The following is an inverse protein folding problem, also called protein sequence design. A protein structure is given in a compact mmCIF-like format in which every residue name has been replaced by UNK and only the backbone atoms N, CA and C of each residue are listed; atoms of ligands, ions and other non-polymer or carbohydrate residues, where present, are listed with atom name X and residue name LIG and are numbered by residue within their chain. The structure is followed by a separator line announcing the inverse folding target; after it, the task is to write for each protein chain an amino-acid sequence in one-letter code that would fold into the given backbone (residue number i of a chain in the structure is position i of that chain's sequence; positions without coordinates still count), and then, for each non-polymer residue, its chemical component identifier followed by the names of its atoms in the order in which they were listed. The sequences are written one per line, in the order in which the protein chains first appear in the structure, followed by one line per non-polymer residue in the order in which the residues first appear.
data_IF_282066828811
#
_entry.id   IF_282066828811
#
_cell.length_a   1.000
_cell.length_b   1.000
_cell.length_c   1.000
_cell.angle_alpha   90.00
_cell.angle_beta   90.00
_cell.angle_gamma   90.00
#
_symmetry.space_group_name_H-M   'P 1'
#
loop_
_entity.id
_entity.type
_entity.pdbx_description
1 polymer ?
#
# COMPACT_ATOMS: atom_id res chain seq x y z
N UNK A 1 -7.06 22.75 22.43
CA UNK A 1 -5.89 21.79 21.21
C UNK A 1 -6.68 21.00 21.14
N UNK A 2 -6.71 20.90 19.86
CA UNK A 2 -6.61 19.14 19.41
C UNK A 2 -6.33 18.20 20.01
N UNK A 3 -6.50 17.21 20.19
CA UNK A 3 -6.27 15.80 20.82
C UNK A 3 -5.20 15.36 19.93
N UNK A 4 -3.94 14.81 20.36
CA UNK A 4 -3.28 14.29 19.79
C UNK A 4 -2.88 13.00 19.99
N UNK A 5 -2.63 12.39 18.62
CA UNK A 5 -2.35 10.70 18.84
C UNK A 5 -1.37 10.32 17.84
N UNK A 6 -0.80 9.57 18.39
CA UNK A 6 0.62 8.97 17.61
C UNK A 6 0.43 7.71 17.02
N UNK A 7 1.18 7.51 16.07
CA UNK A 7 1.27 6.14 15.21
C UNK A 7 2.62 5.87 15.21
N UNK A 8 2.32 4.37 15.64
CA UNK A 8 3.77 3.73 14.95
C UNK A 8 4.18 2.77 14.52
N UNK A 9 5.09 2.58 13.84
CA UNK A 9 5.51 1.75 12.61
C UNK A 9 6.72 1.60 12.67
N UNK A 10 7.24 0.53 12.00
CA UNK A 10 8.58 -0.12 11.43
C UNK A 10 9.33 0.47 10.38
N UNK A 11 8.67 1.08 9.47
CA UNK A 11 8.79 1.68 8.32
C UNK A 11 9.34 2.71 8.30
N UNK A 12 9.95 3.51 7.20
CA UNK A 12 11.09 4.66 6.74
C UNK A 12 10.19 5.83 6.79
N UNK A 13 8.84 5.74 6.88
CA UNK A 13 8.05 6.70 6.34
C UNK A 13 7.58 7.06 5.18
N UNK A 14 8.56 7.32 4.10
CA UNK A 14 8.83 7.82 2.89
C UNK A 14 7.79 6.96 1.71
N UNK A 15 7.60 5.82 1.85
CA UNK A 15 6.37 5.22 0.82
C UNK A 15 5.36 4.65 1.30
N UNK A 16 4.81 4.52 2.85
CA UNK A 16 3.78 4.21 3.35
C UNK A 16 2.79 5.07 2.89
N UNK A 17 2.09 4.93 1.49
CA UNK A 17 1.12 6.00 1.33
C UNK A 17 -0.65 5.46 2.00
N UNK A 18 -0.77 4.55 2.41
CA UNK A 18 -2.02 3.90 3.81
C UNK A 18 -1.47 5.43 5.01
N UNK A 19 -0.69 5.16 5.80
CA UNK A 19 -0.49 5.98 6.85
C UNK A 19 0.06 7.74 6.44
N UNK A 20 0.55 8.07 5.19
CA UNK A 20 0.14 9.13 4.63
C UNK A 20 -1.10 9.37 4.64
N UNK A 21 -2.25 8.79 4.13
CA UNK A 21 -4.16 9.14 4.06
C UNK A 21 -4.39 9.12 5.44
N UNK A 22 -4.32 8.30 5.99
CA UNK A 22 -4.66 7.88 8.16
C UNK A 22 -3.99 9.21 8.80
N UNK A 23 -3.02 10.06 8.34
CA UNK A 23 -2.33 10.81 9.27
C UNK A 23 -2.79 11.97 8.21
N UNK A 24 -2.81 12.61 7.60
CA UNK A 24 -3.45 13.54 6.60
C UNK A 24 -5.28 13.44 6.84
N UNK A 25 -5.75 12.57 6.81
CA UNK A 25 -7.17 12.68 7.21
C UNK A 25 -7.55 12.97 8.61
N UNK A 26 -6.47 12.50 9.32
CA UNK A 26 -7.19 12.45 10.88
C UNK A 26 -6.51 14.60 11.64
N UNK A 27 -5.42 14.58 10.79
CA UNK A 27 -5.32 16.29 11.12
C UNK A 27 -5.82 17.11 10.46
N UNK A 28 -6.62 17.28 9.01
CA UNK A 28 -7.61 17.73 8.55
C UNK A 28 -8.58 17.92 9.77
N UNK A 29 -9.06 16.54 10.27
CA UNK A 29 -10.31 16.80 11.45
C UNK A 29 -9.70 17.39 12.77
N UNK A 30 -8.59 18.27 12.70
CA UNK A 30 -8.34 18.51 13.83
C UNK A 30 -7.71 18.12 14.82
N UNK A 31 -6.90 16.64 14.26
CA UNK A 31 -6.22 16.36 15.38
C UNK A 31 -4.45 16.41 15.42
N UNK A 32 -4.24 16.43 16.50
CA UNK A 32 -2.48 16.68 16.46
C UNK A 32 -2.04 15.25 16.42
N UNK A 33 -1.38 14.81 15.10
CA UNK A 33 -0.91 13.41 14.58
C UNK A 33 0.34 13.55 14.30
N UNK A 34 1.31 12.31 14.89
CA UNK A 34 2.51 12.12 15.06
C UNK A 34 2.75 10.85 14.02
N UNK A 35 3.26 10.83 13.05
CA UNK A 35 3.63 9.13 13.05
C UNK A 35 5.68 9.24 13.30
N UNK A 36 5.42 7.98 13.78
CA UNK A 36 6.58 7.53 14.20
C UNK A 36 7.29 6.28 13.66
N UNK A 37 8.32 6.45 12.82
CA UNK A 37 9.35 5.20 12.39
C UNK A 37 10.74 5.22 12.34
N UNK A 38 11.29 3.87 11.83
CA UNK A 38 12.70 3.99 11.84
C UNK A 38 13.62 4.87 10.99
N UNK A 39 14.64 5.29 10.78
CA UNK A 39 15.35 5.49 9.77
C UNK A 39 16.39 3.96 9.26
N UNK A 40 16.82 4.26 8.34
CA UNK A 40 17.74 3.27 7.44
C UNK A 40 18.73 4.17 6.95
N UNK A 41 20.25 3.25 6.94
CA UNK A 41 21.00 4.34 6.27
C UNK A 41 21.01 4.51 4.64
N UNK A 42 19.74 4.37 4.25
CA UNK A 42 19.59 4.82 2.92
C UNK A 42 18.22 5.45 3.09
N UNK A 43 17.56 5.92 4.01
CA UNK A 43 16.53 6.67 4.08
C UNK A 43 17.25 8.28 3.12
N UNK A 44 16.29 8.66 2.31
CA UNK A 44 16.17 9.71 2.20
C UNK A 44 15.40 11.24 2.80
N UNK A 45 15.09 12.59 2.91
CA UNK A 45 14.82 13.17 3.19
C UNK A 45 13.27 13.27 3.12
N UNK A 46 12.51 13.44 4.46
CA UNK A 46 10.95 13.69 4.35
C UNK A 46 10.46 14.68 3.62
N UNK A 47 9.35 14.58 3.34
CA UNK A 47 8.58 15.56 2.32
C UNK A 47 8.22 15.94 3.16
N UNK A 48 7.56 17.72 3.80
CA UNK A 48 6.95 18.12 4.52
C UNK A 48 5.37 17.76 4.84
N UNK A 49 4.58 17.06 5.31
CA UNK A 49 3.08 16.71 5.64
C UNK A 49 2.36 17.93 6.78
N UNK A 50 1.24 17.83 6.88
CA UNK A 50 0.52 18.30 7.71
C UNK A 50 0.55 17.82 8.92
N UNK A 51 1.21 16.65 9.51
CA UNK A 51 1.24 15.77 10.38
C UNK A 51 2.96 15.89 10.74
N UNK A 52 3.07 15.84 12.27
CA UNK A 52 5.13 15.46 12.57
C UNK A 52 5.37 14.25 12.07
N UNK A 53 6.37 13.97 11.81
CA UNK A 53 6.61 12.90 11.05
C UNK A 53 8.68 12.87 12.15
N UNK A 54 9.01 11.49 12.66
CA UNK A 54 9.70 11.20 13.36
C UNK A 54 10.63 9.89 12.97
N UNK A 55 11.68 9.94 12.56
CA UNK A 55 12.50 8.55 12.52
C UNK A 55 13.28 8.38 13.59
N UNK A 56 12.90 7.53 14.41
CA UNK A 56 14.14 7.00 15.34
C UNK A 56 15.16 6.23 14.53
N UNK A 57 16.54 6.81 15.06
CA UNK A 57 17.67 6.17 14.82
C UNK A 57 18.09 4.70 15.32
N UNK A 58 19.18 3.74 14.90
CA UNK A 58 19.44 2.60 15.25
C UNK A 58 21.08 2.81 15.34
N UNK A 59 21.12 2.28 16.59
CA UNK A 59 23.04 2.16 17.03
C UNK A 59 23.57 0.98 16.66
N UNK A 60 23.13 -0.14 17.05
CA UNK A 60 23.18 -1.72 17.22
C UNK A 60 23.03 -2.66 15.87
N UNK A 61 21.54 -2.80 15.98
CA UNK A 61 21.00 -3.59 14.78
C UNK A 61 20.03 -3.28 13.82
N UNK A 62 20.10 -3.53 12.36
CA UNK A 62 19.34 -3.11 11.16
C UNK A 62 18.75 -3.76 10.95
N UNK A 63 18.70 -5.30 11.14
CA UNK A 63 18.03 -6.62 10.73
C UNK A 63 17.86 -7.55 12.02
N UNK A 64 17.20 -8.12 11.47
CA UNK A 64 16.79 -9.67 12.55
C UNK A 64 15.96 -9.43 13.35
N UNK A 65 16.01 -10.04 14.66
CA UNK A 65 15.72 -10.21 16.41
C UNK A 65 15.94 -9.51 16.85
N UNK A 66 17.60 -8.87 17.02
CA UNK A 66 17.79 -8.23 17.77
C UNK A 66 17.00 -6.91 17.41
N UNK A 67 16.99 -6.25 15.80
CA UNK A 67 16.39 -5.35 15.78
C UNK A 67 15.02 -4.85 15.66
N UNK A 68 14.71 -5.89 16.11
CA UNK A 68 13.03 -5.78 16.80
C UNK A 68 12.87 -5.08 18.52
N UNK A 69 13.69 -5.85 18.81
CA UNK A 69 13.77 -5.79 20.31
C UNK A 69 13.98 -4.30 20.31
N UNK A 70 15.78 -3.84 19.80
CA UNK A 70 16.31 -2.57 19.98
C UNK A 70 15.02 -1.39 19.71
N UNK A 71 14.41 -1.39 18.81
CA UNK A 71 13.69 -0.69 17.95
C UNK A 71 12.24 -0.79 18.92
N UNK A 72 11.84 -1.66 19.84
CA UNK A 72 10.62 -1.16 20.42
C UNK A 72 10.88 -1.21 21.81
N UNK A 73 12.35 -1.61 22.45
CA UNK A 73 12.66 -0.59 23.57
C UNK A 73 12.60 0.84 23.18
N UNK A 74 13.80 1.36 22.17
CA UNK A 74 13.40 2.93 21.99
C UNK A 74 12.52 3.40 21.67
N UNK A 75 11.57 2.47 21.01
CA UNK A 75 9.93 3.09 21.04
C UNK A 75 8.95 3.73 21.86
N UNK A 76 9.53 2.11 23.09
CA UNK A 76 8.56 2.32 24.17
C UNK A 76 8.90 3.82 24.92
N UNK A 77 10.84 3.83 25.06
CA UNK A 77 11.27 5.36 26.09
C UNK A 77 11.11 6.51 25.34
N UNK A 78 10.68 6.81 23.59
CA UNK A 78 10.44 7.38 23.59
C UNK A 78 9.03 8.18 23.43
N UNK A 79 8.48 6.84 23.47
CA UNK A 79 6.43 7.64 23.68
C UNK A 79 6.27 7.77 25.17
N UNK A 80 7.04 7.03 26.67
CA UNK A 80 6.99 6.99 27.89
C UNK A 80 7.72 9.39 27.79
N UNK A 81 7.76 9.71 26.93
CA UNK A 81 8.55 11.27 27.48
C UNK A 81 7.45 12.05 26.58
N UNK A 82 6.61 11.35 25.25
CA UNK A 82 5.85 12.15 24.63
C UNK A 82 4.48 11.99 25.78
N UNK A 83 3.68 13.38 25.28
CA UNK A 83 2.45 13.46 25.46
C UNK A 83 1.49 13.34 24.88
N UNK A 84 0.42 12.34 24.42
CA UNK A 84 -0.41 11.69 23.16
C UNK A 84 -1.86 11.64 24.45
N UNK A 85 -3.11 11.68 23.52
CA UNK A 85 -4.29 11.45 23.94
C UNK A 85 -4.70 9.43 23.36
N UNK A 86 -4.32 8.95 22.85
CA UNK A 86 -4.16 8.09 22.08
C UNK A 86 -2.81 7.27 21.28
N UNK A 87 -2.52 6.05 21.22
CA UNK A 87 -1.31 5.47 20.33
C UNK A 87 -2.15 4.57 19.72
N UNK A 88 -1.81 4.37 18.30
CA UNK A 88 -2.20 3.84 17.22
C UNK A 88 -1.03 3.01 17.11
N UNK A 89 -1.06 1.69 17.23
CA UNK A 89 0.15 0.88 16.23
C UNK A 89 -0.27 0.13 15.78
N UNK A 90 0.65 0.18 14.45
CA UNK A 90 0.67 -0.55 13.19
C UNK A 90 1.52 -1.59 13.39
N UNK A 91 0.45 -2.55 12.58
CA UNK A 91 0.72 -4.27 13.24
C UNK A 91 1.43 -4.98 14.27
N UNK A 92 1.66 -6.00 14.52
CA UNK A 92 2.30 -6.21 15.76
C UNK A 92 3.40 -6.25 16.10
N UNK A 93 4.37 -5.47 15.23
CA UNK A 93 5.69 -5.70 15.20
C UNK A 93 5.75 -3.74 16.54
N UNK A 94 5.03 -3.50 16.29
CA UNK A 94 5.02 -2.25 17.16
C UNK A 94 4.03 -2.14 18.31
N UNK A 95 2.79 -3.17 18.38
CA UNK A 95 2.22 -3.13 19.10
C UNK A 95 2.57 -3.00 20.70
N UNK A 96 3.04 -3.80 21.50
CA UNK A 96 3.75 -4.04 22.77
C UNK A 96 4.16 -2.78 22.93
N UNK A 97 5.34 -1.83 22.84
CA UNK A 97 5.53 -0.73 23.42
C UNK A 97 4.16 0.72 23.49
N UNK A 98 3.70 0.37 22.14
CA UNK A 98 2.11 1.29 22.53
C UNK A 98 1.43 1.05 23.44
N UNK A 99 0.91 -0.55 23.75
CA UNK A 99 0.04 -1.05 24.74
C UNK A 99 0.94 -0.40 26.19
N UNK A 100 1.81 -0.53 26.50
CA UNK A 100 2.80 -0.49 27.66
C UNK A 100 2.66 1.24 27.90
N UNK A 101 2.99 1.89 27.01
CA UNK A 101 3.05 3.34 26.87
C UNK A 101 1.26 3.93 27.12
N UNK A 102 0.44 3.07 26.60
CA UNK A 102 -0.98 3.47 26.52
C UNK A 102 -1.04 3.28 27.85
N UNK A 103 -0.94 2.16 28.81
CA UNK A 103 -1.29 1.39 29.85
C UNK A 103 -0.45 2.38 31.14
N UNK A 104 0.69 2.82 31.15
CA UNK A 104 1.28 3.94 32.03
C UNK A 104 0.88 5.17 32.31
N UNK A 105 0.24 4.98 31.10
CA UNK A 105 0.00 6.99 30.74
C UNK A 105 -1.49 7.47 30.74
N UNK A 106 -2.47 5.52 31.23
CA UNK A 106 -3.80 5.40 31.41
C UNK A 106 -4.15 5.93 30.20
N UNK A 107 -4.13 6.06 28.81
CA UNK A 107 -4.48 6.44 27.68
C UNK A 107 -5.14 4.91 26.91
N UNK A 108 -6.42 5.40 25.90
CA UNK A 108 -6.22 4.42 25.13
C UNK A 108 -5.22 4.33 23.78
N UNK A 109 -5.58 2.64 23.77
CA UNK A 109 -4.60 2.24 22.37
C UNK A 109 -5.49 1.72 21.11
N UNK A 110 -5.50 1.68 19.81
CA UNK A 110 -5.65 1.54 19.12
C UNK A 110 -4.89 0.48 17.91
N UNK A 111 -5.58 -0.85 17.42
CA UNK A 111 -4.47 -1.44 16.90
C UNK A 111 -5.07 -1.63 15.16
N UNK A 112 -4.23 -0.94 13.91
CA UNK A 112 -4.21 -1.15 12.91
C UNK A 112 -3.67 -2.14 12.58
N UNK A 113 -4.09 -3.29 12.32
CA UNK A 113 -3.82 -4.56 11.19
C UNK A 113 -3.66 -4.28 9.79
N UNK A 114 -2.62 -4.25 8.93
CA UNK A 114 -2.40 -4.11 7.43
C UNK A 114 -2.29 -5.54 6.35
N UNK A 115 -2.44 -6.46 7.55
CA UNK A 115 -2.16 -7.87 7.05
C UNK A 115 -2.06 -8.99 7.92
N UNK A 116 -2.85 -10.36 7.85
CA UNK A 116 -2.62 -11.25 8.57
C UNK A 116 -1.10 -11.78 9.35
N UNK A 117 -0.22 -10.96 10.14
CA UNK A 117 1.04 -10.91 9.84
C UNK A 117 1.66 -12.25 10.84
N UNK A 118 0.95 -12.84 11.62
CA UNK A 118 1.40 -14.11 12.10
C UNK A 118 0.89 -15.12 10.93
N UNK A 119 0.26 -15.06 9.95
CA UNK A 119 -0.18 -15.62 8.36
C UNK A 119 1.15 -15.43 7.52
N UNK A 120 1.72 -14.55 7.63
CA UNK A 120 3.07 -14.10 6.12
C UNK A 120 3.98 -15.63 6.15
N UNK A 121 4.19 -15.51 5.00
CA UNK A 121 4.98 -16.95 4.48
C UNK A 121 6.40 -16.97 5.24
N UNK A 122 6.96 -15.41 5.60
CA UNK A 122 7.96 -15.63 6.55
C UNK A 122 7.89 -15.79 7.73
N UNK A 123 6.74 -15.55 8.28
CA UNK A 123 6.59 -16.40 9.64
C UNK A 123 6.01 -17.23 9.64
N UNK A 124 4.99 -17.99 9.40
CA UNK A 124 4.31 -18.90 9.20
C UNK A 124 5.12 -20.46 8.62
N UNK A 125 6.12 -19.89 8.08
CA UNK A 125 7.65 -21.25 7.67
C UNK A 125 8.06 -21.74 9.14
N UNK A 126 8.23 -20.70 9.94
CA UNK A 126 9.53 -20.52 11.30
C UNK A 126 8.15 -20.69 12.66
N UNK A 127 7.59 -22.36 12.79
CA UNK A 127 6.68 -22.39 13.59
C UNK A 127 7.26 -21.96 15.46
N UNK A 128 8.34 -21.74 15.36
CA UNK A 128 8.40 -21.25 16.87
C UNK A 128 7.95 -19.43 16.78
N UNK A 129 8.93 -18.95 15.62
CA UNK A 129 8.41 -17.52 15.63
C UNK A 129 7.34 -17.51 15.35
N UNK A 130 6.37 -18.16 14.90
CA UNK A 130 4.52 -17.78 14.60
C UNK A 130 4.09 -17.60 16.49
N UNK A 131 4.49 -19.02 16.59
CA UNK A 131 3.86 -18.69 18.24
C UNK A 131 4.11 -17.79 18.84
N UNK A 132 5.09 -16.69 18.63
CA UNK A 132 6.24 -15.76 19.79
C UNK A 132 5.11 -14.72 19.19
N UNK A 133 4.79 -14.82 17.62
CA UNK A 133 3.65 -13.44 17.66
C UNK A 133 2.48 -13.94 17.60
N UNK A 134 1.74 -15.20 17.70
CA UNK A 134 0.37 -15.58 17.88
C UNK A 134 0.34 -14.79 19.38
N UNK A 135 1.61 -15.24 20.16
CA UNK A 135 0.89 -14.51 21.85
C UNK A 135 1.21 -13.15 21.34
N UNK A 136 1.61 -12.57 20.55
CA UNK A 136 1.79 -10.89 20.88
C UNK A 136 0.78 -10.45 20.40
N UNK A 137 0.21 -11.57 19.14
CA UNK A 137 -1.41 -10.93 18.67
C UNK A 137 -2.40 -11.39 19.80
N UNK A 138 -2.31 -12.22 20.48
CA UNK A 138 -2.81 -12.51 21.60
C UNK A 138 -3.25 -11.17 22.66
N UNK A 139 -1.77 -11.23 23.34
CA UNK A 139 -1.60 -9.92 23.83
C UNK A 139 -2.35 -8.31 23.61
N UNK A 140 -2.02 -8.37 22.37
CA UNK A 140 -2.93 -7.17 21.89
C UNK A 140 -4.09 -6.88 21.75
N UNK A 141 -4.80 -7.91 21.04
CA UNK A 141 -6.20 -7.52 21.35
C UNK A 141 -6.75 -8.05 22.61
N UNK A 142 -6.11 -8.62 23.60
CA UNK A 142 -6.34 -8.54 24.89
C UNK A 142 -6.67 -6.85 25.35
N UNK A 143 -5.86 -6.05 24.85
CA UNK A 143 -5.52 -4.89 25.65
C UNK A 143 -5.70 -3.49 24.62
N UNK A 144 -5.64 -3.84 23.53
CA UNK A 144 -6.14 -2.61 22.67
C UNK A 144 -8.28 -2.23 22.50
N UNK A 145 -7.97 -0.49 22.44
CA UNK A 145 -9.18 -0.37 22.94
C UNK A 145 -10.32 -0.18 21.78
N UNK A 146 -9.68 -0.33 20.51
CA UNK A 146 -10.41 -0.34 19.11
C UNK A 146 -9.04 -1.11 18.04
N UNK A 147 -9.75 -1.86 16.86
CA UNK A 147 -8.85 -2.47 16.05
C UNK A 147 -9.64 -2.25 14.63
N UNK A 148 -8.99 -2.29 13.73
CA UNK A 148 -9.21 -1.67 12.40
C UNK A 148 -8.11 -2.73 11.53
N UNK A 149 -8.61 -2.79 10.39
CA UNK A 149 -7.89 -3.65 9.37
C UNK A 149 -8.06 -3.56 7.74
N UNK A 150 -7.64 -3.58 6.18
CA UNK A 150 -7.63 -3.22 5.47
C UNK A 150 -8.53 -3.96 4.74
N UNK A 151 -9.40 -5.21 5.34
CA UNK A 151 -10.68 -6.29 4.56
C UNK A 151 -11.36 -6.82 5.35
N UNK A 152 -12.44 -7.20 4.69
CA UNK A 152 -13.46 -8.08 5.65
C UNK A 152 -13.32 -9.17 6.08
N UNK A 153 -12.60 -9.79 5.68
CA UNK A 153 -12.44 -11.74 5.30
C UNK A 153 -10.61 -11.28 6.82
N UNK A 154 -9.83 -10.39 6.72
CA UNK A 154 -9.19 -10.41 7.87
C UNK A 154 -9.79 -9.87 9.03
N UNK A 155 -10.80 -8.59 9.32
CA UNK A 155 -11.75 -8.33 10.13
C UNK A 155 -12.78 -9.82 10.60
N UNK A 156 -13.52 -10.63 9.62
CA UNK A 156 -13.94 -11.71 10.10
C UNK A 156 -13.16 -12.78 10.83
N UNK A 157 -12.08 -12.90 10.19
CA UNK A 157 -10.97 -14.01 11.02
C UNK A 157 -10.78 -13.65 12.60
N UNK A 158 -10.33 -12.03 12.49
CA UNK A 158 -9.98 -11.35 13.85
C UNK A 158 -11.17 -11.61 15.01
N UNK A 159 -12.24 -11.14 14.48
CA UNK A 159 -13.29 -11.14 15.27
C UNK A 159 -13.84 -12.14 15.60
N UNK A 160 -13.88 -13.56 15.10
CA UNK A 160 -14.06 -15.00 15.57
C UNK A 160 -12.50 -15.56 15.88
N UNK A 161 -11.80 -15.06 16.33
CA UNK A 161 -10.37 -15.35 16.97
C UNK A 161 -10.60 -14.96 18.40
N UNK A 162 -11.02 -13.16 18.37
CA UNK A 162 -10.95 -12.59 19.66
C UNK A 162 -12.14 -12.22 20.24
N UNK A 163 -12.80 -12.72 19.83
CA UNK A 163 -14.64 -12.69 19.80
C UNK A 163 -14.21 -10.51 20.53
N UNK A 164 -13.79 -9.49 19.12
CA UNK A 164 -13.73 -8.02 19.39
C UNK A 164 -13.85 -7.74 17.90
N UNK A 165 -15.13 -6.75 17.92
CA UNK A 165 -14.77 -5.84 16.85
C UNK A 165 -13.83 -5.27 16.18
N UNK A 166 -13.90 -5.48 14.70
CA UNK A 166 -12.52 -4.89 13.90
C UNK A 166 -13.19 -4.46 12.64
N UNK A 167 -13.30 -2.71 12.99
CA UNK A 167 -13.57 -2.43 11.42
C UNK A 167 -12.71 -1.98 10.48
N UNK A 168 -13.52 -2.26 9.25
CA UNK A 168 -12.44 -2.46 8.16
C UNK A 168 -12.03 -0.77 7.51
N UNK A 169 -11.39 -0.32 6.95
CA UNK A 169 -10.99 1.01 6.89
C UNK A 169 -9.51 0.09 5.62
N UNK A 170 -10.18 0.42 4.21
CA UNK A 170 -9.60 -0.30 2.94
C UNK A 170 -8.68 0.54 2.68
N UNK A 171 -7.41 0.43 1.95
CA UNK A 171 -6.34 1.10 1.09
C UNK A 171 -6.84 1.85 -0.21
N UNK A 172 -8.04 2.26 -0.52
CA UNK A 172 -8.55 3.27 -1.57
C UNK A 172 -7.62 3.96 -1.75
N UNK A 173 -7.58 3.99 -3.40
CA UNK A 173 -6.55 5.61 -3.75
C UNK A 173 -7.58 7.16 -3.35
N UNK A 174 -6.84 7.72 -3.34
CA UNK A 174 -7.29 9.36 -3.28
C UNK A 174 -7.96 9.47 -4.92
N UNK A 175 -9.18 10.47 -4.56
CA UNK A 175 -9.50 10.42 -6.13
C UNK A 175 -8.83 11.49 -6.97
N UNK A 176 -8.76 11.19 -8.01
CA UNK A 176 -8.15 11.61 -9.16
C UNK A 176 -9.35 13.44 -9.45
N UNK A 177 -7.66 14.33 -9.31
CA UNK A 177 -8.14 15.75 -9.29
C UNK A 177 -7.88 16.45 -7.39
N UNK A 178 -8.41 15.76 -7.06
CA UNK A 178 -8.32 16.44 -5.15
C UNK A 178 -6.24 16.55 -5.17
N UNK A 179 -5.54 15.90 -5.71
CA UNK A 179 -4.40 15.79 -5.71
C UNK A 179 -3.52 17.44 -5.84
N UNK A 180 -4.19 17.83 -6.20
CA UNK A 180 -3.88 19.96 -6.41
C UNK A 180 -4.36 20.28 -5.29
N UNK A 181 -5.35 19.90 -4.37
CA UNK A 181 -5.93 20.41 -3.37
C UNK A 181 -4.47 20.06 -1.95
N UNK A 182 -3.97 19.31 -2.08
CA UNK A 182 -3.01 19.04 -0.87
C UNK A 182 -1.58 19.66 -1.15
N UNK A 183 -1.35 19.94 -2.59
CA UNK A 183 -0.17 20.86 -2.54
C UNK A 183 -0.74 22.07 -2.72
N UNK A 184 -1.57 22.82 -2.97
CA UNK A 184 -2.61 24.13 -2.87
C UNK A 184 -2.40 24.79 -1.29
N UNK A 185 -2.82 23.62 -0.43
CA UNK A 185 -3.34 24.08 1.23
C UNK A 185 -2.07 23.71 2.13
N UNK A 186 -0.80 23.40 1.34
CA UNK A 186 0.52 23.57 1.97
C UNK A 186 0.95 24.93 1.16
N UNK A 187 0.70 25.57 0.15
CA UNK A 187 0.96 26.69 -0.55
C UNK A 187 0.49 27.75 0.36
N UNK A 188 -1.12 27.46 0.56
CA UNK A 188 -2.07 29.13 1.51
C UNK A 188 -1.38 28.77 2.56
N UNK A 189 -1.31 27.81 3.74
CA UNK A 189 -0.42 28.03 4.98
C UNK A 189 0.59 28.84 4.95
N UNK A 190 1.41 28.79 3.77
CA UNK A 190 3.03 29.67 3.56
C UNK A 190 2.72 30.57 3.13
N UNK A 191 1.35 30.81 2.35
CA UNK A 191 1.13 32.50 2.13
C UNK A 191 0.97 33.64 2.77
N UNK A 192 0.59 33.43 3.97
CA UNK A 192 0.00 34.32 5.26
C UNK A 192 0.50 35.21 5.60
N UNK A 193 1.93 35.31 5.41
CA UNK A 193 2.74 36.30 5.56
C UNK A 193 3.39 36.99 3.96
N UNK A 194 2.72 37.73 3.49
CA UNK A 194 2.94 39.24 3.31
C UNK A 194 2.15 40.28 2.33
N UNK A 195 1.25 41.07 2.56
CA UNK A 195 0.01 41.10 2.14
C UNK A 195 0.43 42.80 1.05
N UNK A 196 1.80 42.62 0.40
CA UNK A 196 2.17 43.88 -0.14
C UNK A 196 3.61 43.56 -1.24
N UNK A 197 3.12 42.11 -1.84
CA UNK A 197 3.91 42.45 -3.29
C UNK A 197 2.82 41.73 -4.64
N UNK A 198 2.15 43.15 -5.09
CA UNK A 198 1.65 43.46 -6.20
C UNK A 198 2.76 42.65 -8.01
N UNK A 199 3.57 42.10 -8.29
CA UNK A 199 3.94 41.67 -9.43
C UNK A 199 2.82 40.80 -10.51
N UNK A 200 2.15 41.63 -11.41
CA UNK A 200 1.94 40.64 -12.96
C UNK A 200 3.39 40.04 -13.18
N UNK A 201 2.92 38.84 -13.00
CA UNK A 201 3.44 37.75 -13.93
C UNK A 201 2.65 37.17 -15.04
N UNK A 202 2.96 36.95 -15.70
CA UNK A 202 2.73 36.18 -17.65
C UNK A 202 2.37 34.94 -17.26
N UNK A 203 1.32 34.61 -17.74
CA UNK A 203 0.87 33.10 -17.62
C UNK A 203 1.56 32.65 -18.91
N UNK A 204 2.64 31.89 -18.57
CA UNK A 204 3.53 30.97 -19.47
C UNK A 204 4.53 30.01 -18.97
N UNK A 205 4.12 29.66 -17.60
CA UNK A 205 4.73 28.23 -16.85
C UNK A 205 4.17 27.28 -17.83
N UNK A 206 5.04 26.70 -18.39
CA UNK A 206 5.16 25.72 -19.83
C UNK A 206 5.83 24.67 -18.53
N UNK A 207 4.77 23.70 -17.88
CA UNK A 207 5.50 22.51 -16.78
C UNK A 207 6.50 21.74 -17.63
N UNK A 208 7.52 22.22 -17.64
CA UNK A 208 8.81 21.66 -17.93
C UNK A 208 9.14 20.90 -16.68
N UNK A 209 8.21 19.51 -16.48
CA UNK A 209 8.72 18.23 -15.69
C UNK A 209 8.98 17.29 -15.79
N UNK A 210 10.55 17.23 -15.76
CA UNK A 210 11.60 16.52 -16.63
C UNK A 210 10.92 14.90 -17.09
N UNK A 211 10.91 14.45 -17.99
CA UNK A 211 10.11 13.28 -18.43
C UNK A 211 10.90 11.87 -17.67
N UNK A 212 10.39 11.51 -16.93
CA UNK A 212 10.75 10.38 -15.81
C UNK A 212 11.69 9.26 -16.79
N UNK A 213 12.81 8.95 -15.83
CA UNK A 213 13.91 7.85 -16.66
C UNK A 213 13.20 6.72 -17.23
N UNK A 214 11.90 6.11 -16.84
CA UNK A 214 11.57 4.70 -16.98
C UNK A 214 10.67 5.42 -18.71
N UNK A 215 10.27 6.54 -18.81
CA UNK A 215 9.55 7.16 -20.14
C UNK A 215 10.19 5.98 -20.89
N UNK A 216 11.60 7.00 -21.18
CA UNK A 216 12.42 6.21 -22.51
C UNK A 216 12.25 4.86 -22.75
N UNK A 217 11.94 3.48 -22.08
CA UNK A 217 12.26 2.78 -22.11
C UNK A 217 10.50 2.42 -22.55
N UNK A 218 9.57 3.13 -22.24
CA UNK A 218 8.17 2.78 -22.90
C UNK A 218 8.23 3.03 -24.15
N UNK A 219 8.55 4.50 -24.21
CA UNK A 219 9.21 5.33 -26.03
C UNK A 219 9.29 3.87 -26.70
N UNK A 220 10.36 3.26 -26.66
CA UNK A 220 10.78 2.50 -27.33
C UNK A 220 10.17 0.94 -27.48
N UNK A 221 8.99 1.17 -27.10
CA UNK A 221 7.70 -0.05 -27.28
C UNK A 221 7.31 0.69 -28.36
N UNK A 222 7.12 1.81 -28.79
CA UNK A 222 6.57 2.45 -30.19
C UNK A 222 4.96 2.63 -30.38
N UNK A 223 4.48 2.43 -29.13
CA UNK A 223 2.62 2.43 -28.86
C UNK A 223 2.77 0.81 -29.01
N UNK A 224 3.28 0.18 -28.64
CA UNK A 224 2.74 -1.62 -28.42
C UNK A 224 2.28 -1.63 -27.20
N UNK A 225 1.18 -2.65 -27.37
CA UNK A 225 0.23 -2.77 -26.22
C UNK A 225 1.23 -3.47 -24.91
N UNK A 226 0.97 -3.21 -23.53
CA UNK A 226 1.90 -3.88 -23.03
C UNK A 226 1.40 -4.32 -21.91
N UNK A 227 1.18 -5.56 -20.99
CA UNK A 227 0.95 -6.14 -19.71
C UNK A 227 1.84 -5.27 -18.76
N UNK A 228 1.40 -4.39 -17.79
CA UNK A 228 1.93 -4.11 -16.45
C UNK A 228 1.77 -5.19 -15.38
N UNK A 229 2.76 -5.48 -14.67
CA UNK A 229 3.18 -5.86 -12.95
C UNK A 229 3.95 -4.68 -12.40
N UNK A 230 3.12 -4.07 -11.51
CA UNK A 230 3.87 -2.55 -10.28
C UNK A 230 3.61 -3.70 -9.36
N UNK A 231 4.94 -2.98 -8.73
CA UNK A 231 5.07 -3.76 -7.27
C UNK A 231 6.53 -4.48 -6.93
N UNK A 232 6.85 -5.02 -5.35
CA UNK A 232 8.04 -5.79 -5.15
C UNK A 232 8.06 -6.86 -6.09
N UNK A 233 9.05 -7.34 -6.22
CA UNK A 233 9.40 -8.44 -7.15
C UNK A 233 9.99 -9.81 -6.40
N UNK A 234 8.66 -10.24 -5.92
CA UNK A 234 8.75 -10.96 -4.35
C UNK A 234 8.35 -12.38 -4.65
N UNK A 235 8.79 -13.38 -3.50
CA UNK A 235 7.84 -14.77 -3.65
C UNK A 235 6.27 -14.66 -3.94
N UNK A 236 6.06 -15.57 -4.50
CA UNK A 236 4.64 -15.90 -4.49
C UNK A 236 3.74 -14.50 -5.18
N UNK A 237 3.94 -13.85 -6.02
CA UNK A 237 3.68 -12.41 -6.56
C UNK A 237 2.94 -13.16 -8.12
N UNK A 238 3.30 -14.88 -8.85
CA UNK A 238 3.40 -15.38 -9.33
C UNK A 238 3.53 -15.16 -10.97
N UNK A 239 5.08 -13.97 -10.55
CA UNK A 239 5.78 -13.28 -11.84
C UNK A 239 6.37 -14.19 -12.70
N UNK A 240 6.73 -15.64 -12.39
CA UNK A 240 7.54 -16.80 -13.10
C UNK A 240 6.46 -17.32 -13.66
N UNK A 241 5.54 -17.71 -13.25
CA UNK A 241 4.44 -17.84 -14.31
C UNK A 241 3.59 -17.01 -15.66
N UNK A 242 4.07 -15.52 -15.34
CA UNK A 242 3.68 -14.89 -15.94
C UNK A 242 5.24 -14.59 -17.14
N UNK A 243 6.25 -14.44 -16.70
CA UNK A 243 7.61 -14.62 -17.59
C UNK A 243 7.45 -15.60 -18.38
N UNK A 244 6.68 -17.09 -17.75
CA UNK A 244 6.64 -18.10 -18.81
C UNK A 244 5.57 -17.78 -20.01
N UNK A 245 4.23 -17.30 -19.31
CA UNK A 245 3.17 -17.21 -20.56
C UNK A 245 3.72 -15.99 -21.42
N UNK A 246 4.45 -15.69 -21.45
CA UNK A 246 5.02 -14.52 -22.56
C UNK A 246 5.35 -15.20 -23.87
N UNK A 247 5.94 -16.63 -23.79
CA UNK A 247 6.22 -17.24 -24.93
C UNK A 247 4.97 -17.31 -25.91
N UNK A 248 3.71 -17.27 -25.42
CA UNK A 248 2.63 -17.47 -25.73
C UNK A 248 1.81 -16.31 -26.11
N UNK A 249 2.11 -15.29 -25.59
CA UNK A 249 1.57 -14.16 -25.55
C UNK A 249 2.10 -13.26 -26.23
N UNK A 250 1.21 -12.41 -27.63
CA UNK A 250 1.79 -11.51 -28.01
C UNK A 250 2.60 -10.30 -27.94
N UNK A 251 1.94 -9.62 -27.05
CA UNK A 251 1.98 -8.25 -26.57
C UNK A 251 3.48 -8.56 -25.72
N UNK A 252 3.56 -7.48 -25.12
CA UNK A 252 4.94 -6.75 -24.11
C UNK A 252 4.55 -6.80 -22.75
N UNK A 253 5.70 -7.62 -21.98
CA UNK A 253 5.37 -7.75 -19.96
C UNK A 253 6.27 -6.49 -19.69
N UNK A 254 6.14 -5.55 -19.24
CA UNK A 254 6.46 -4.72 -18.36
C UNK A 254 6.78 -5.00 -16.90
N UNK A 255 7.57 -4.83 -15.95
CA UNK A 255 7.72 -5.02 -14.68
C UNK A 255 8.38 -3.65 -14.06
N UNK A 256 7.33 -3.37 -13.33
CA UNK A 256 7.84 -1.91 -12.55
C UNK A 256 8.10 -2.06 -10.85
N UNK A 257 9.63 -2.20 -10.64
CA UNK A 257 9.67 -2.55 -9.34
C UNK A 257 10.99 -3.45 -9.20
N UNK A 258 11.52 -3.99 -8.03
CA UNK A 258 12.47 -4.26 -7.85
C UNK A 258 12.27 -5.14 -6.00
N UNK A 259 12.83 -6.15 -5.72
CA UNK A 259 12.89 -7.18 -4.78
C UNK A 259 13.37 -8.13 -4.94
N UNK A 260 13.20 -9.11 -3.96
CA UNK A 260 14.42 -10.77 -3.95
C UNK A 260 14.37 -11.14 -5.11
N UNK A 261 13.65 -11.43 -5.53
CA UNK A 261 13.77 -12.28 -7.05
C UNK A 261 13.99 -11.55 -8.34
N UNK A 262 14.51 -10.22 -8.52
CA UNK A 262 14.87 -9.04 -9.60
C UNK A 262 15.43 -10.19 -10.16
N UNK A 263 16.88 -10.77 -9.88
CA UNK A 263 17.98 -11.26 -10.91
C UNK A 263 17.60 -12.56 -11.09
N UNK A 264 16.41 -13.46 -10.18
CA UNK A 264 15.88 -14.53 -10.52
C UNK A 264 15.22 -14.97 -11.78
N UNK A 265 14.18 -13.28 -11.97
CA UNK A 265 13.15 -13.34 -12.85
C UNK A 265 14.14 -12.65 -14.23
N UNK A 266 15.28 -11.77 -14.24
CA UNK A 266 16.04 -11.43 -15.26
C UNK A 266 16.70 -12.84 -15.79
N UNK A 267 17.26 -13.74 -15.10
CA UNK A 267 17.92 -15.13 -15.40
C UNK A 267 17.17 -15.78 -15.87
N UNK A 268 15.17 -16.06 -15.64
CA UNK A 268 14.73 -16.99 -16.44
C UNK A 268 14.03 -16.33 -17.44
N UNK A 269 13.56 -14.78 -17.79
CA UNK A 269 13.83 -13.94 -19.14
C UNK A 269 14.61 -14.49 -19.88
N UNK A 270 15.90 -14.24 -19.45
CA UNK A 270 17.03 -14.65 -20.45
C UNK A 270 16.91 -16.01 -20.90
N UNK A 271 16.67 -17.31 -20.11
CA UNK A 271 16.83 -18.63 -20.35
C UNK A 271 15.73 -18.77 -21.19
N UNK A 272 14.68 -18.12 -21.24
CA UNK A 272 13.71 -18.61 -21.83
C UNK A 272 13.63 -17.82 -23.65
N UNK A 273 14.96 -17.00 -23.66
CA UNK A 273 15.25 -15.69 -25.24
C UNK A 273 13.57 -14.40 -25.13
N UNK A 274 13.58 -14.22 -24.17
CA UNK A 274 12.87 -13.43 -23.84
C UNK A 274 12.65 -11.78 -23.64
N UNK A 275 14.14 -11.72 -24.17
CA UNK A 275 14.81 -10.23 -23.60
C UNK A 275 13.94 -8.80 -24.39
N UNK A 276 13.34 -9.82 -25.92
CA UNK A 276 13.11 -8.98 -26.70
C UNK A 276 11.44 -8.46 -26.17
N UNK A 277 10.41 -9.21 -25.16
CA UNK A 277 9.43 -9.05 -25.05
C UNK A 277 9.00 -9.08 -23.08
N UNK A 278 10.20 -8.89 -22.43
CA UNK A 278 10.05 -8.62 -21.10
C UNK A 278 10.90 -7.10 -20.45
N UNK A 279 10.48 -6.38 -20.45
CA UNK A 279 11.18 -4.87 -19.86
C UNK A 279 10.85 -4.72 -18.07
N UNK A 280 12.15 -4.61 -17.47
CA UNK A 280 12.58 -4.31 -16.62
C UNK A 280 12.93 -2.96 -16.51
N UNK A 281 11.80 -1.94 -15.57
CA UNK A 281 12.11 -0.39 -15.19
C UNK A 281 12.77 -0.42 -14.03
N UNK A 282 12.84 -1.33 -12.95
CA UNK A 282 13.36 -0.70 -12.06
C UNK A 282 12.39 -0.45 -10.99
N UNK A 283 13.10 0.54 -9.49
CA UNK A 283 12.17 1.39 -8.70
C UNK A 283 11.04 2.01 -9.55
N UNK A 284 10.02 2.56 -9.45
CA UNK A 284 9.13 3.36 -10.24
C UNK A 284 8.79 4.56 -8.44
N UNK A 285 9.13 5.89 -8.95
CA UNK A 285 8.61 7.00 -7.20
C UNK A 285 6.99 6.32 -7.37
N UNK A 286 6.52 6.61 -6.47
CA UNK A 286 4.67 6.15 -6.28
C UNK A 286 4.14 7.48 -7.12
N UNK A 287 4.55 8.41 -7.25
CA UNK A 287 3.93 9.73 -7.59
C UNK A 287 4.11 9.51 -9.47
N UNK A 288 4.93 8.78 -10.06
CA UNK A 288 5.06 8.52 -11.28
C UNK A 288 4.03 7.32 -11.52
N UNK A 289 3.93 6.25 -10.68
CA UNK A 289 3.33 5.31 -10.75
C UNK A 289 2.02 5.07 -11.85
N UNK A 290 1.69 6.38 -11.29
CA UNK A 290 -0.38 6.77 -11.92
C UNK A 290 0.17 7.02 -13.69
N UNK A 291 1.09 7.61 -14.10
CA UNK A 291 1.28 8.43 -15.57
C UNK A 291 1.55 6.48 -16.27
N UNK A 292 2.71 5.70 -15.74
CA UNK A 292 2.81 4.53 -15.96
C UNK A 292 1.78 3.60 -16.40
N UNK A 293 0.46 3.40 -14.83
CA UNK A 293 -0.40 2.42 -15.53
C UNK A 293 -1.52 2.68 -16.04
N UNK A 294 -2.15 4.43 -16.57
CA UNK A 294 -2.70 4.51 -17.49
C UNK A 294 -2.16 4.35 -19.40
N UNK A 295 -0.91 3.83 -19.20
CA UNK A 295 -0.11 3.46 -20.65
C UNK A 295 -0.49 2.01 -20.91
N UNK A 296 -0.59 1.13 -20.10
CA UNK A 296 -0.81 -0.10 -19.62
C UNK A 296 -2.33 -0.45 -20.71
N UNK A 297 -2.38 -1.43 -21.04
CA UNK A 297 -3.25 -2.59 -21.71
C UNK A 297 -4.00 -3.42 -20.91
N UNK A 298 -3.06 -4.05 -20.35
CA UNK A 298 -3.73 -4.88 -19.08
C UNK A 298 -2.74 -4.97 -17.48
N UNK A 299 -3.46 -4.78 -16.68
CA UNK A 299 -2.66 -5.12 -15.38
C UNK A 299 -2.93 -6.40 -14.85
N UNK A 300 -1.56 -6.76 -14.11
CA UNK A 300 -1.51 -8.07 -13.26
C UNK A 300 -1.60 -8.14 -11.95
N UNK A 301 -2.07 -9.02 -11.43
CA UNK A 301 -2.45 -8.64 -10.15
C UNK A 301 -2.91 -10.41 -9.79
N UNK A 302 -1.96 -11.41 -10.52
CA UNK A 302 -2.08 -12.58 -9.76
C UNK A 302 -0.98 -13.41 -8.93
N UNK A 303 -1.24 -12.97 -7.23
CA UNK A 303 -0.40 -14.51 -6.90
C UNK A 303 0.07 -15.28 -6.34
N UNK A 304 0.04 -16.03 -6.10
CA UNK A 304 0.26 -17.59 -5.65
C UNK A 304 -0.60 -17.03 -3.85
N UNK A 305 -0.81 -18.93 -4.01
CA UNK A 305 -1.53 -19.15 -2.33
C UNK A 305 -0.42 -19.35 -1.67
N UNK A 306 0.47 -18.05 -1.07
CA UNK A 306 1.49 -18.56 -0.38
C UNK A 306 0.99 -18.76 1.61
N UNK A 307 -0.48 -18.90 1.78
CA UNK A 307 -0.39 -19.44 3.50
C UNK A 307 -1.94 -18.05 3.18
N UNK A 308 -2.60 -18.49 4.19
CA UNK A 308 -3.33 -17.53 4.94
C UNK A 308 -3.62 -15.71 4.52
N UNK A 309 -2.51 -15.14 4.88
CA UNK A 309 -2.18 -13.83 4.70
C UNK A 309 -2.50 -13.62 3.13
N UNK A 310 -2.21 -13.89 2.35
CA UNK A 310 -2.08 -14.02 0.92
C UNK A 310 -3.32 -14.05 0.18
N UNK A 311 -4.08 -15.31 1.16
CA UNK A 311 -5.40 -15.69 0.61
C UNK A 311 -6.61 -15.05 0.72
N UNK A 312 -6.28 -13.77 2.00
CA UNK A 312 -8.04 -13.23 2.42
C UNK A 312 -6.89 -11.56 2.00
N UNK A 313 -5.75 -11.56 1.09
CA UNK A 313 -5.29 -9.74 0.76
C UNK A 313 -5.74 -9.38 0.13
N UNK A 314 -6.42 -7.96 0.25
CA UNK A 314 -6.42 -6.74 -0.80
C UNK A 314 -5.32 -5.80 -0.99
N UNK A 315 -4.56 -6.42 -2.75
CA UNK A 315 -3.55 -5.41 -3.11
C UNK A 315 -3.85 -4.25 -3.37
N UNK A 316 -2.50 -3.20 -3.00
CA UNK A 316 -3.30 -1.88 -3.45
C UNK A 316 -3.77 -1.76 -5.19
N UNK A 317 -2.48 -3.01 -5.75
CA UNK A 317 -2.40 -2.35 -7.01
C UNK A 317 -3.43 -2.88 -7.64
N UNK A 318 -4.51 -3.77 -7.25
CA UNK A 318 -6.44 -3.71 -7.76
C UNK A 318 -6.79 -2.59 -7.80
N UNK A 319 -6.81 -1.48 -6.54
CA UNK A 319 -7.29 -0.51 -7.05
C UNK A 319 -6.57 0.69 -7.54
N UNK A 320 -5.51 0.73 -7.63
CA UNK A 320 -3.97 1.16 -8.38
C UNK A 320 -4.91 0.85 -10.33
N UNK A 321 -5.15 -0.12 -10.34
CA UNK A 321 -5.46 -0.58 -12.14
C UNK A 321 -6.81 0.03 -12.22
N UNK A 322 -7.51 -0.25 -11.07
CA UNK A 322 -9.09 0.44 -11.43
C UNK A 322 -9.10 1.72 -11.69
N UNK A 323 -8.75 2.49 -10.30
CA UNK A 323 -8.36 3.62 -11.00
C UNK A 323 -7.63 4.36 -12.26
N UNK A 324 -6.71 3.24 -12.81
CA UNK A 324 -6.38 4.09 -13.81
C UNK A 324 -7.21 3.37 -15.25
N UNK A 325 -8.47 3.16 -15.41
CA UNK A 325 -9.31 2.46 -16.01
C UNK A 325 -8.66 1.03 -16.66
N UNK A 326 -8.09 0.23 -16.11
CA UNK A 326 -7.20 -0.66 -16.49
C UNK A 326 -7.95 -2.18 -16.20
N UNK A 327 -8.26 -2.85 -16.86
CA UNK A 327 -8.65 -4.23 -17.22
C UNK A 327 -7.42 -4.71 -16.40
N UNK A 328 -7.93 -6.28 -15.97
CA UNK A 328 -7.07 -6.55 -15.11
C UNK A 328 -6.86 -8.17 -14.77
N UNK A 329 -5.95 -8.98 -14.74
CA UNK A 329 -6.04 -10.56 -14.52
C UNK A 329 -5.66 -10.25 -12.78
N UNK A 330 -6.85 -10.86 -12.06
CA UNK A 330 -6.94 -10.62 -10.70
C UNK A 330 -7.08 -12.02 -9.94
N UNK A 331 -6.60 -12.38 -8.82
CA UNK A 331 -6.51 -13.81 -8.08
C UNK A 331 -8.01 -14.07 -7.54
N UNK A 332 -8.40 -15.07 -7.91
CA UNK A 332 -9.54 -15.54 -7.66
C UNK A 332 -9.53 -15.58 -5.79
N UNK A 333 -9.09 -14.90 -5.28
CA UNK A 333 -9.65 -15.35 -3.19
C UNK A 333 -10.65 -14.14 -3.01
N UNK A 334 -11.18 -14.59 -2.00
CA UNK A 334 -12.62 -14.04 -1.65
C UNK A 334 -12.40 -13.03 -1.85
N UNK A 335 -11.77 -11.66 -1.08
CA UNK A 335 -12.14 -10.49 -1.16
C UNK A 335 -12.08 -9.95 -2.69
N UNK A 336 -11.20 -10.52 -4.14
CA UNK A 336 -11.44 -10.38 -5.23
C UNK A 336 -13.02 -10.36 -5.73
N UNK A 337 -13.00 -11.33 -5.37
CA UNK A 337 -14.53 -12.39 -5.89
C UNK A 337 -15.41 -11.37 -5.25
N UNK A 338 -15.74 -11.37 -4.30
CA UNK A 338 -16.87 -10.24 -3.84
C UNK A 338 -16.71 -8.94 -4.58
N UNK A 339 -15.72 -8.03 -4.84
CA UNK A 339 -15.49 -6.87 -5.19
C UNK A 339 -15.65 -7.01 -6.41
N UNK A 340 -15.37 -8.31 -7.18
CA UNK A 340 -15.90 -8.34 -8.79
C UNK A 340 -17.34 -8.64 -8.82
N UNK A 341 -17.82 -9.26 -8.27
CA UNK A 341 -19.49 -9.37 -8.21
C UNK A 341 -20.11 -7.80 -7.99
N UNK A 342 -19.73 -6.83 -7.62
CA UNK A 342 -20.19 -5.56 -7.48
C UNK A 342 -19.92 -4.81 -8.76
N UNK A 343 -18.31 -4.51 -9.68
CA UNK A 343 -18.19 -4.39 -10.38
C UNK A 343 -16.97 -5.15 -10.79
N UNK A 344 -16.79 -5.90 -11.86
CA UNK A 344 -16.07 -6.55 -12.98
C UNK A 344 -15.36 -6.10 -13.59
N UNK A 345 -14.27 -5.74 -12.76
CA UNK A 345 -12.90 -4.68 -13.02
C UNK A 345 -12.10 -5.61 -13.49
N UNK A 346 -11.84 -6.94 -13.80
CA UNK A 346 -10.77 -7.82 -14.49
C UNK A 346 -11.89 -9.04 -14.58
N UNK A 347 -10.67 -10.01 -14.72
CA UNK A 347 -10.84 -11.38 -14.83
C UNK A 347 -10.40 -12.61 -13.79
N UNK A 348 -11.01 -13.27 -13.60
CA UNK A 348 -10.16 -13.80 -12.18
C UNK A 348 -9.24 -15.18 -12.78
N UNK A 349 -8.53 -15.28 -12.53
CA UNK A 349 -7.07 -15.81 -13.14
C UNK A 349 -6.13 -16.86 -11.98
N UNK A 350 -6.27 -17.87 -12.27
CA UNK A 350 -5.42 -18.76 -11.24
C UNK A 350 -4.00 -18.43 -11.44
N UNK A 351 -3.16 -19.15 -10.57
CA UNK A 351 -1.52 -18.23 -10.61
C UNK A 351 -0.72 -19.61 -11.36
N UNK A 352 -1.22 -20.22 -12.49
CA UNK A 352 -0.28 -21.16 -13.29
C UNK A 352 -0.74 -20.44 -14.40
N UNK A 353 0.58 -20.75 -15.45
CA UNK A 353 0.94 -20.61 -17.23
C UNK A 353 -0.53 -20.28 -18.28
N UNK A 354 -0.91 -21.10 -17.97
CA UNK A 354 -2.38 -22.10 -18.82
C UNK A 354 -3.21 -20.71 -18.96
N UNK A 355 -3.52 -20.52 -17.42
CA UNK A 355 -4.77 -19.48 -16.63
C UNK A 355 -4.40 -18.46 -17.57
N UNK A 356 -3.35 -18.06 -16.99
CA UNK A 356 -2.96 -16.63 -17.74
C UNK A 356 -2.42 -16.90 -18.78
N UNK A 357 -2.13 -17.55 -19.91
CA UNK A 357 -2.12 -17.51 -21.56
C UNK A 357 -3.47 -17.19 -21.75
N UNK A 358 -4.60 -18.34 -21.38
CA UNK A 358 -5.98 -18.01 -21.69
C UNK A 358 -6.83 -17.05 -21.15
N UNK A 359 -6.28 -16.12 -19.95
CA UNK A 359 -7.26 -15.06 -19.55
C UNK A 359 -6.69 -14.09 -20.31
N UNK A 360 -5.45 -13.37 -20.50
CA UNK A 360 -4.62 -12.57 -21.05
C UNK A 360 -4.98 -12.87 -22.56
N UNK A 361 -4.99 -13.78 -23.70
CA UNK A 361 -5.47 -13.78 -24.71
C UNK A 361 -6.85 -13.50 -24.89
N UNK A 362 -7.66 -13.96 -23.94
CA UNK A 362 -8.95 -13.36 -23.63
C UNK A 362 -9.42 -11.71 -23.97
N UNK A 363 -8.79 -10.97 -23.55
CA UNK A 363 -8.56 -9.82 -22.92
C UNK A 363 -8.02 -9.40 -23.82
N UNK A 364 -7.35 -9.98 -24.66
CA UNK A 364 -6.46 -9.27 -25.79
C UNK A 364 -6.95 -9.37 -27.34
N UNK A 365 -7.86 -10.08 -27.74
CA UNK A 365 -9.15 -10.76 -28.33
C UNK A 365 -10.41 -10.53 -28.66
N UNK A 366 -10.96 -10.41 -27.48
CA UNK A 366 -12.75 -9.62 -27.11
C UNK A 366 -12.82 -8.14 -27.07
N UNK A 367 -12.42 -7.55 -27.57
CA UNK A 367 -12.53 -6.07 -27.31
C UNK A 367 -14.00 -5.49 -27.07
N UNK A 368 -15.13 -6.54 -27.23
CA UNK A 368 -15.92 -6.21 -26.24
C UNK A 368 -16.43 -6.26 -24.65
N UNK A 369 -15.76 -7.46 -24.29
CA UNK A 369 -15.72 -7.87 -23.27
C UNK A 369 -14.20 -6.72 -22.57
N UNK A 370 -13.31 -6.46 -23.13
CA UNK A 370 -12.83 -5.52 -22.77
C UNK A 370 -13.14 -4.24 -22.60
N UNK A 371 -13.70 -3.70 -23.41
CA UNK A 371 -14.49 -2.16 -23.14
C UNK A 371 -15.57 -2.38 -22.03
N UNK A 372 -16.48 -3.40 -21.87
CA UNK A 372 -17.03 -3.59 -20.59
C UNK A 372 -16.27 -3.81 -19.28
N UNK A 373 -15.14 -4.29 -19.08
CA UNK A 373 -14.42 -4.36 -17.86
C UNK A 373 -14.00 -3.24 -17.67
N UNK A 374 -13.28 -2.21 -18.71
CA UNK A 374 -12.97 -0.60 -19.00
C UNK A 374 -14.14 0.34 -18.29
N UNK A 375 -14.91 -0.12 -19.05
CA UNK A 375 -16.63 0.92 -18.71
C UNK A 375 -16.48 0.52 -16.60
N UNK A 376 -16.27 -0.50 -16.47
CA UNK A 376 -17.16 -1.09 -15.02
C UNK A 376 -15.63 -0.53 -14.26
N UNK A 377 -14.17 -0.19 -14.64
CA UNK A 377 -13.14 0.11 -13.44
C UNK A 377 -13.37 1.73 -13.64
N UNK A 378 -14.05 2.65 -14.58
CA UNK A 378 -14.39 3.60 -14.73
C UNK A 378 -15.36 4.36 -13.31
N UNK A 379 -16.74 3.24 -13.80
CA UNK A 379 -17.54 3.09 -12.47
C UNK A 379 -17.00 2.90 -11.33
N UNK A 380 -16.41 1.96 -10.85
CA UNK A 380 -15.47 1.40 -9.89
C UNK A 380 -15.17 2.63 -9.39
N UNK A 381 -13.99 3.28 -10.03
CA UNK A 381 -13.07 4.01 -9.49
C UNK A 381 -13.94 5.45 -8.92
N UNK A 382 -14.83 6.01 -9.22
CA UNK A 382 -15.81 6.80 -8.82
C UNK A 382 -16.58 6.39 -6.87
N UNK A 383 -16.53 5.05 -6.92
CA UNK A 383 -17.02 4.64 -5.57
C UNK A 383 -15.70 3.73 -4.89
N UNK A 384 -14.62 3.43 -5.21
CA UNK A 384 -13.45 2.65 -4.58
C UNK A 384 -12.88 3.97 -4.07
N UNK A 385 -12.76 5.21 -3.68
CA UNK A 385 -11.93 5.74 -3.08
C UNK A 385 -11.87 6.44 -1.60
N UNK A 386 -10.77 7.05 -1.56
CA UNK A 386 -10.39 7.44 -0.31
C UNK A 386 -11.37 7.90 0.86
N UNK A 387 -12.22 8.71 -0.33
CA UNK A 387 -12.98 10.01 0.83
C UNK A 387 -14.00 8.84 1.61
N UNK A 388 -14.80 7.98 1.04
CA UNK A 388 -15.64 6.92 1.25
C UNK A 388 -14.74 5.78 2.31
N UNK A 389 -13.91 5.41 2.91
CA UNK A 389 -12.76 5.05 4.34
C UNK A 389 -13.10 6.06 5.01
N UNK A 390 -12.84 7.51 4.58
CA UNK A 390 -12.57 8.31 5.47
C UNK A 390 -13.85 8.32 7.05
N UNK A 391 -15.11 8.20 6.90
CA UNK A 391 -15.97 8.38 8.17
C UNK A 391 -16.12 7.38 8.86
N UNK A 392 -15.70 5.92 8.29
CA UNK A 392 -15.78 5.29 9.20
C UNK A 392 -13.93 5.56 9.63
N UNK A 393 -12.64 5.61 9.64
CA UNK A 393 -11.67 5.69 9.95
C UNK A 393 -11.99 6.43 10.97
N UNK A 394 -12.60 8.37 11.04
CA UNK A 394 -12.67 9.18 11.65
C UNK A 394 -13.91 8.53 12.60
N UNK A 395 -14.90 7.64 12.92
CA UNK A 395 -15.73 7.59 13.87
C UNK A 395 -15.11 6.73 15.20
N UNK A 396 -13.89 5.72 14.46
CA UNK A 396 -13.23 4.93 15.18
C UNK A 396 -12.45 6.26 16.21
N UNK A 397 -11.40 6.74 15.53
CA UNK A 397 -10.92 7.33 16.61
C UNK A 397 -11.90 8.32 17.11
N UNK A 398 -12.47 8.96 16.52
CA UNK A 398 -13.89 9.58 17.91
C UNK A 398 -14.51 8.73 18.92
N UNK A 399 -14.76 7.64 18.57
CA UNK A 399 -15.17 6.79 20.19
C UNK A 399 -14.06 6.54 20.62
N UNK A 400 -12.89 6.21 20.49
CA UNK A 400 -11.66 5.67 21.34
C UNK A 400 -11.15 7.34 22.09
N UNK A 401 -11.56 8.29 21.74
CA UNK A 401 -10.89 9.69 22.37
C UNK A 401 -12.22 10.18 23.30
N UNK A 402 -13.36 10.05 22.97
CA UNK A 402 -14.40 11.16 23.72
C UNK A 402 -15.05 9.81 24.34
#
# INVERSE_FOLDING_TARGET
MGKRIIFTVTNDLRYDQRMQRICTTLSAEGYEVALIGRQLTSSIPLQPQPYQQVRLKYLLFTTGKLFYLEYNLRLLFFLLFQSFDAICSIDLDTSIPGILASKIKSKPHIFDAHELFTHTPEVARRKSVQRIWECVQKFTFKHTNAALTVGPAIAQYFQEKYNKPVAVVRNMPIKRGAVNSISDATAVIHGAINPNNTTKTNNNIINDTPTPAWQSKIDLLQGQRFILYQGALNEARGLEALIQAMSEIPDILVLAGEGDLSQTLRTLTTSLDLNHKVVFLGMIPPNELPQLTKQAYIGYNVSQNAGLSYYLSLNNKFFDYTNAHLPSLINPFPEYLELLKEFAVGIATEPNMSDVIKQTKRLLSDSKLYDKIKSNCKLASEKWIWDNETPTLINIFHQVLN
#
